data_IF_296731062020
#
_entry.id   IF_296731062020
#
_cell.length_a   1.000
_cell.length_b   1.000
_cell.length_c   1.000
_cell.angle_alpha   90.00
_cell.angle_beta   90.00
_cell.angle_gamma   90.00
#
_symmetry.space_group_name_H-M   'P 1'
#
loop_
_entity.id
_entity.type
_entity.pdbx_description
1 polymer ?
#
# COMPACT_ATOMS: atom_id res chain seq x y z
N UNK A 1 -17.93 20.82 -8.62
CA UNK A 1 -18.36 21.63 -7.46
C UNK A 1 -19.69 21.24 -7.24
N UNK A 2 -20.46 20.29 -8.41
CA UNK A 2 -22.16 20.53 -7.60
C UNK A 2 -21.86 19.16 -6.76
N UNK A 3 -21.21 18.45 -6.86
CA UNK A 3 -21.09 17.05 -5.88
C UNK A 3 -20.55 17.50 -4.19
N UNK A 4 -19.85 18.81 -4.34
CA UNK A 4 -19.27 19.26 -3.01
C UNK A 4 -20.04 19.79 -2.07
N UNK A 5 -21.19 20.40 -3.00
CA UNK A 5 -21.99 21.32 -2.26
C UNK A 5 -23.37 20.68 -1.80
N UNK A 6 -22.99 19.32 -1.93
CA UNK A 6 -24.38 18.38 -1.80
C UNK A 6 -24.14 17.80 -0.17
N UNK A 7 -22.50 17.82 -0.16
CA UNK A 7 -22.36 16.87 0.86
C UNK A 7 -22.00 17.90 2.17
N UNK A 8 -22.10 19.17 2.14
CA UNK A 8 -22.21 20.10 3.37
C UNK A 8 -23.43 19.79 3.83
N UNK A 9 -24.78 20.16 3.37
CA UNK A 9 -26.19 20.77 3.93
C UNK A 9 -26.96 19.45 4.48
N UNK A 10 -26.13 18.03 4.28
CA UNK A 10 -26.90 16.65 5.05
C UNK A 10 -26.49 15.60 6.15
N UNK A 11 -24.90 16.55 6.75
CA UNK A 11 -24.16 15.76 7.74
C UNK A 11 -25.09 15.67 9.09
N UNK A 12 -26.40 16.69 9.08
CA UNK A 12 -26.79 17.02 10.29
C UNK A 12 -27.79 15.73 11.08
N UNK A 13 -27.88 14.57 10.44
CA UNK A 13 -29.21 13.74 11.57
C UNK A 13 -28.71 12.62 11.58
N UNK A 14 -27.84 11.89 12.33
CA UNK A 14 -27.84 10.69 12.95
C UNK A 14 -28.75 10.10 13.54
N UNK A 15 -29.87 9.01 13.19
CA UNK A 15 -30.80 9.08 14.36
C UNK A 15 -30.10 7.62 15.19
N UNK A 16 -29.92 7.44 16.16
CA UNK A 16 -29.66 6.26 17.46
C UNK A 16 -30.64 5.49 17.29
N UNK A 17 -29.62 4.01 17.39
CA UNK A 17 -30.41 2.85 17.87
C UNK A 17 -30.46 1.53 17.19
N UNK A 18 -29.91 0.66 17.72
CA UNK A 18 -29.68 -0.73 17.21
C UNK A 18 -30.55 -1.45 18.03
N UNK A 19 -31.20 -2.13 17.39
CA UNK A 19 -32.22 -3.06 18.46
C UNK A 19 -31.68 -4.92 18.03
N UNK A 20 -31.21 -5.33 19.02
CA UNK A 20 -30.91 -7.15 18.98
C UNK A 20 -32.24 -7.28 18.37
N UNK A 21 -31.69 -8.65 17.83
CA UNK A 21 -32.14 -9.87 17.19
C UNK A 21 -31.11 -10.90 17.15
N UNK A 22 -30.70 -11.94 17.94
CA UNK A 22 -30.76 -13.39 17.66
C UNK A 22 -31.73 -14.01 16.69
N UNK A 23 -30.61 -14.46 16.08
CA UNK A 23 -31.80 -16.01 15.07
C UNK A 23 -30.27 -16.57 15.04
N UNK A 24 -30.25 -17.91 15.75
CA UNK A 24 -29.50 -18.83 15.66
C UNK A 24 -30.02 -20.05 14.50
N UNK A 25 -28.90 -20.51 14.27
CA UNK A 25 -28.91 -21.90 12.81
C UNK A 25 -28.10 -23.01 13.56
N UNK A 26 -28.89 -24.03 13.63
CA UNK A 26 -28.44 -25.64 14.05
C UNK A 26 -28.25 -26.26 12.63
N UNK A 27 -27.09 -27.02 12.43
CA UNK A 27 -26.71 -27.45 11.26
C UNK A 27 -27.51 -28.73 10.82
N UNK A 28 -27.99 -28.74 9.48
CA UNK A 28 -27.86 -30.00 8.95
C UNK A 28 -27.74 -30.17 7.48
N UNK A 29 -27.25 -31.33 7.26
CA UNK A 29 -26.90 -31.66 5.61
C UNK A 29 -27.83 -31.96 5.06
N UNK A 30 -28.06 -31.71 3.74
CA UNK A 30 -28.96 -32.28 2.52
C UNK A 30 -28.39 -31.34 1.13
N UNK A 31 -27.73 -32.31 -0.20
CA UNK A 31 -27.03 -32.04 -0.97
C UNK A 31 -27.97 -32.04 -1.91
N UNK A 32 -28.23 -30.52 -2.45
CA UNK A 32 -28.93 -30.53 -3.57
C UNK A 32 -27.40 -30.71 -5.16
N UNK A 33 -28.03 -31.86 -5.99
CA UNK A 33 -27.46 -31.66 -7.22
C UNK A 33 -27.25 -30.53 -8.09
N UNK A 34 -26.38 -30.25 -8.64
CA UNK A 34 -26.48 -28.96 -10.00
C UNK A 34 -25.49 -27.87 -9.90
N UNK A 35 -24.05 -28.30 -9.12
CA UNK A 35 -22.90 -27.33 -9.03
C UNK A 35 -21.92 -27.69 -10.44
N UNK A 36 -21.46 -26.33 -11.15
CA UNK A 36 -20.72 -26.42 -12.40
C UNK A 36 -19.42 -27.02 -12.20
N UNK A 37 -19.29 -28.12 -11.29
CA UNK A 37 -17.81 -28.60 -11.15
C UNK A 37 -17.81 -30.44 -11.42
N UNK A 38 -18.55 -30.58 -11.87
CA UNK A 38 -18.51 -32.30 -12.37
C UNK A 38 -17.68 -32.14 -13.53
N UNK A 39 -16.33 -32.71 -12.82
CA UNK A 39 -15.36 -32.58 -14.41
C UNK A 39 -14.39 -31.99 -13.93
N UNK A 40 -13.51 -30.97 -13.35
CA UNK A 40 -12.30 -30.34 -13.68
C UNK A 40 -11.46 -30.95 -12.28
N UNK A 41 -10.47 -31.81 -13.09
CA UNK A 41 -9.37 -32.69 -12.59
C UNK A 41 -8.38 -31.18 -11.84
N UNK A 42 -8.38 -31.15 -10.68
CA UNK A 42 -7.59 -30.42 -10.10
C UNK A 42 -6.28 -30.84 -9.91
N UNK A 43 -5.75 -30.28 -10.59
CA UNK A 43 -3.90 -30.48 -10.55
C UNK A 43 -2.63 -29.92 -9.75
N UNK A 44 -2.74 -30.68 -8.42
CA UNK A 44 -2.05 -30.04 -7.30
C UNK A 44 -0.40 -30.42 -7.82
N UNK A 45 -0.16 -29.03 -8.53
CA UNK A 45 1.33 -28.84 -8.18
C UNK A 45 1.65 -28.33 -7.19
N UNK A 46 1.96 -29.12 -6.60
CA UNK A 46 3.32 -28.35 -5.15
C UNK A 46 4.22 -28.01 -5.91
N UNK A 47 4.50 -26.53 -6.29
CA UNK A 47 4.98 -26.25 -6.61
C UNK A 47 5.41 -24.81 -5.04
N UNK A 48 6.57 -24.48 -4.56
CA UNK A 48 6.40 -23.64 -3.47
C UNK A 48 6.15 -22.33 -4.15
N UNK A 49 4.75 -21.31 -3.60
CA UNK A 49 4.94 -20.59 -4.08
C UNK A 49 5.20 -19.50 -3.82
N UNK A 50 5.91 -19.01 -4.76
CA UNK A 50 7.19 -17.80 -4.31
C UNK A 50 6.55 -16.44 -4.29
N UNK A 51 6.68 -15.87 -3.21
CA UNK A 51 6.27 -14.37 -3.41
C UNK A 51 7.28 -13.16 -3.82
N UNK A 52 7.09 -12.29 -4.52
CA UNK A 52 8.19 -10.89 -4.06
C UNK A 52 7.90 -9.68 -3.92
N UNK A 53 8.72 -9.07 -3.08
CA UNK A 53 8.52 -8.16 -2.46
C UNK A 53 8.54 -7.05 -3.46
N UNK A 54 7.90 -5.32 -3.47
CA UNK A 54 8.21 -4.70 -4.84
C UNK A 54 8.37 -3.36 -3.43
N UNK A 55 9.51 -2.68 -4.04
CA UNK A 55 9.76 -2.27 -3.07
C UNK A 55 9.29 -0.55 -3.89
N UNK A 56 8.49 -0.03 -3.46
CA UNK A 56 7.72 1.15 -3.71
C UNK A 56 8.39 2.72 -4.09
N UNK A 57 8.84 3.17 -5.19
CA UNK A 57 9.59 4.22 -5.33
C UNK A 57 8.40 5.63 -5.34
N UNK A 58 8.42 5.64 -4.21
CA UNK A 58 7.39 7.52 -4.09
C UNK A 58 8.10 8.72 -4.97
N UNK A 59 7.22 8.93 -5.24
CA UNK A 59 6.98 10.71 -5.87
C UNK A 59 7.79 11.40 -5.18
N UNK A 60 8.46 12.54 -5.23
CA UNK A 60 9.28 13.00 -4.16
C UNK A 60 8.92 13.98 -3.64
N UNK A 61 7.44 14.84 -4.73
CA UNK A 61 7.20 15.95 -3.76
C UNK A 61 5.44 15.68 -3.72
N UNK A 62 4.82 14.35 -3.87
CA UNK A 62 3.28 14.28 -3.13
C UNK A 62 3.59 12.63 -2.50
N UNK A 63 4.72 12.48 -1.96
CA UNK A 63 5.43 11.42 -1.28
C UNK A 63 4.63 10.34 -1.12
N UNK A 64 4.04 9.69 -2.02
CA UNK A 64 3.05 8.62 -2.88
C UNK A 64 3.79 8.05 -3.79
N UNK A 65 3.14 7.20 -4.48
CA UNK A 65 3.50 6.91 -5.68
C UNK A 65 2.33 6.62 -6.57
N UNK A 66 2.23 7.32 -8.17
CA UNK A 66 1.02 7.20 -8.83
C UNK A 66 1.25 7.13 -10.30
N UNK A 67 0.64 6.25 -11.02
CA UNK A 67 1.01 5.85 -12.31
C UNK A 67 -0.39 5.01 -12.71
N UNK A 68 -0.12 5.48 -14.41
CA UNK A 68 -1.24 4.04 -14.97
C UNK A 68 -0.81 3.41 -15.89
N UNK A 69 -1.12 2.22 -16.63
CA UNK A 69 -0.61 1.46 -17.53
C UNK A 69 -1.73 1.06 -18.58
N UNK A 70 -1.25 0.94 -19.39
CA UNK A 70 -2.09 -0.01 -20.49
C UNK A 70 -1.13 -1.26 -20.77
N UNK A 71 -2.13 -2.33 -20.30
CA UNK A 71 -1.76 -3.10 -20.54
C UNK A 71 -1.37 -4.01 -21.63
N UNK A 72 -1.03 -5.15 -22.52
CA UNK A 72 -0.55 -5.97 -23.66
C UNK A 72 -0.69 -7.41 -23.15
N UNK A 73 -1.68 -7.59 -21.72
CA UNK A 73 -1.65 -9.21 -21.50
C UNK A 73 -0.44 -9.55 -20.07
N UNK A 74 -0.53 -8.62 -19.74
CA UNK A 74 1.17 -8.39 -18.60
C UNK A 74 0.17 -9.39 -17.13
N UNK A 75 1.06 -10.58 -16.68
CA UNK A 75 0.89 -11.04 -15.76
C UNK A 75 2.38 -10.30 -14.51
N UNK A 76 1.10 -9.84 -13.26
CA UNK A 76 2.34 -9.57 -12.46
C UNK A 76 2.15 -10.80 -11.72
N UNK A 77 3.40 -11.68 -11.28
CA UNK A 77 3.40 -12.26 -10.40
C UNK A 77 3.05 -12.34 -8.63
N UNK A 78 2.63 -13.09 -8.29
CA UNK A 78 2.45 -12.70 -6.66
C UNK A 78 3.61 -12.17 -6.08
N UNK A 79 3.39 -10.88 -5.59
CA UNK A 79 3.83 -9.97 -4.80
C UNK A 79 3.45 -9.14 -3.33
N UNK A 80 3.94 -8.63 -2.64
CA UNK A 80 3.33 -7.58 -2.09
C UNK A 80 4.10 -6.55 -1.44
N UNK A 81 3.99 -5.58 -0.92
CA UNK A 81 4.50 -4.36 -0.49
C UNK A 81 4.09 -3.76 0.27
N UNK A 82 4.60 -2.87 1.24
CA UNK A 82 4.29 -2.63 2.73
C UNK A 82 3.61 -0.82 2.65
N UNK A 83 2.54 -0.90 1.46
CA UNK A 83 1.94 0.37 0.88
C UNK A 83 0.36 -0.06 0.87
N UNK A 84 -0.75 1.00 0.95
CA UNK A 84 -1.86 0.51 0.61
C UNK A 84 -1.92 1.18 -0.76
N UNK A 85 -2.26 -0.03 -1.67
CA UNK A 85 -2.75 -0.04 -3.19
C UNK A 85 -4.06 0.30 -3.24
N UNK A 86 -4.40 1.19 -4.54
CA UNK A 86 -5.59 1.22 -5.19
C UNK A 86 -5.39 1.63 -6.42
N UNK A 87 -6.36 -0.10 -6.92
CA UNK A 87 -6.52 0.09 -8.09
C UNK A 87 -8.07 0.53 -9.15
N UNK A 88 -7.66 1.17 -9.87
CA UNK A 88 -9.17 1.24 -10.73
C UNK A 88 -8.79 1.10 -12.04
N UNK A 89 -9.84 0.80 -12.38
CA UNK A 89 -10.19 -0.15 -13.70
C UNK A 89 -10.83 0.86 -14.67
N UNK A 90 -9.78 1.67 -15.19
CA UNK A 90 -10.32 2.85 -16.30
C UNK A 90 -10.83 2.51 -17.34
N UNK A 91 -10.60 1.24 -18.36
CA UNK A 91 -10.72 0.31 -19.55
C UNK A 91 -10.21 -0.90 -19.33
N UNK A 92 -11.22 -1.84 -20.03
CA UNK A 92 -10.97 -3.49 -19.52
C UNK A 92 -11.50 -4.23 -18.74
N UNK A 93 -10.44 -4.80 -18.50
CA UNK A 93 -10.42 -5.80 -17.22
C UNK A 93 -9.32 -5.86 -16.34
N UNK A 94 -8.95 -6.95 -15.23
CA UNK A 94 -8.54 -7.37 -13.97
C UNK A 94 -8.80 -8.52 -13.43
N UNK A 95 -8.14 -9.69 -13.63
CA UNK A 95 -8.17 -10.94 -12.71
C UNK A 95 -7.16 -10.20 -10.84
N UNK A 96 -7.59 -10.06 -10.34
CA UNK A 96 -6.83 -9.40 -8.63
C UNK A 96 -7.23 -10.65 -8.11
N UNK A 97 -6.06 -11.23 -7.61
CA UNK A 97 -5.60 -12.60 -6.57
C UNK A 97 -5.34 -11.83 -5.42
N UNK A 98 -6.41 -11.55 -4.66
CA UNK A 98 -5.45 -10.96 -2.78
C UNK A 98 -4.99 -12.20 -2.36
N UNK A 99 -4.29 -12.48 -1.60
CA UNK A 99 -4.23 -13.56 -0.11
C UNK A 99 -4.78 -15.01 -0.99
N UNK A 100 -6.00 -15.50 -0.88
CA UNK A 100 -6.94 -16.87 -1.59
C UNK A 100 -7.78 -16.46 -2.18
N UNK A 101 -8.04 -15.12 -2.59
CA UNK A 101 -9.52 -14.51 -2.76
C UNK A 101 -9.34 -14.17 -4.58
N UNK A 102 -10.15 -14.69 -5.29
CA UNK A 102 -9.74 -14.24 -6.52
C UNK A 102 -11.19 -13.27 -7.30
N UNK A 103 -10.89 -12.12 -7.39
CA UNK A 103 -11.52 -10.98 -7.85
C UNK A 103 -11.57 -10.65 -9.43
N UNK A 104 -12.80 -10.67 -9.78
CA UNK A 104 -12.84 -10.09 -11.23
C UNK A 104 -12.86 -8.73 -11.05
N UNK A 105 -12.80 -7.52 -11.76
CA UNK A 105 -12.53 -6.01 -11.60
C UNK A 105 -12.83 -6.08 -13.45
N UNK A 106 -14.15 -4.78 -13.50
CA UNK A 106 -14.54 -4.55 -15.01
C UNK A 106 -14.20 -3.10 -14.78
N UNK A 107 -14.20 -2.71 -16.20
CA UNK A 107 -14.34 -0.81 -16.50
C UNK A 107 -15.06 -0.27 -15.23
N UNK A 108 -14.76 0.72 -14.48
CA UNK A 108 -15.45 1.65 -13.73
C UNK A 108 -15.18 0.69 -11.92
N UNK A 109 -14.79 -0.51 -11.98
CA UNK A 109 -14.64 -0.89 -10.84
C UNK A 109 -13.07 -0.40 -9.80
N UNK A 110 -13.04 -0.62 -8.71
CA UNK A 110 -12.15 -0.28 -7.98
C UNK A 110 -11.79 -1.59 -7.18
N UNK A 111 -10.38 -1.40 -6.15
CA UNK A 111 -9.76 -2.49 -5.78
C UNK A 111 -9.21 -1.98 -4.42
N UNK A 112 -8.84 -2.14 -3.30
CA UNK A 112 -8.48 -1.38 -2.50
C UNK A 112 -7.54 -2.36 -1.14
N UNK A 113 -6.15 -2.77 -1.87
CA UNK A 113 -5.42 -3.48 -1.67
C UNK A 113 -4.57 -3.44 -0.20
N UNK A 114 -4.87 -4.47 0.89
CA UNK A 114 -4.45 -3.70 2.40
C UNK A 114 -2.88 -4.05 2.49
N UNK A 115 -2.27 -2.59 3.14
CA UNK A 115 -0.74 -3.10 3.20
C UNK A 115 -0.69 -4.54 3.55
N UNK A 116 0.49 -5.30 2.96
CA UNK A 116 1.23 -6.10 2.86
C UNK A 116 0.12 -7.82 2.89
N UNK A 117 -0.89 -7.35 2.08
CA UNK A 117 -1.71 -8.45 1.30
C UNK A 117 -0.88 -9.32 -0.13
N UNK A 118 -0.94 -10.27 0.39
CA UNK A 118 0.17 -11.02 -0.81
C UNK A 118 -0.87 -11.14 -2.26
N UNK A 119 -0.57 -10.02 -3.16
CA UNK A 119 -1.84 -10.02 -4.42
C UNK A 119 -0.57 -10.76 -5.65
N UNK A 120 -1.70 -10.72 -6.54
CA UNK A 120 -1.41 -10.71 -8.25
C UNK A 120 -2.60 -10.38 -9.17
N UNK A 121 -1.82 -9.52 -10.11
CA UNK A 121 -3.06 -9.10 -11.16
C UNK A 121 -2.39 -9.79 -12.51
N UNK A 122 -3.78 -9.94 -13.48
CA UNK A 122 -3.31 -10.21 -14.54
C UNK A 122 -4.46 -9.26 -15.38
N UNK A 123 -4.34 -8.93 -16.50
CA UNK A 123 -5.40 -8.38 -17.38
C UNK A 123 -5.43 -8.68 -18.48
N UNK A 124 -6.08 -8.54 -19.76
CA UNK A 124 -6.46 -8.68 -20.94
C UNK A 124 -5.69 -7.68 -21.40
N UNK A 125 -5.21 -7.46 -22.76
CA UNK A 125 -4.78 -6.71 -23.61
C UNK A 125 -6.04 -5.53 -23.89
N UNK A 126 -5.28 -4.40 -23.55
CA UNK A 126 -5.95 -2.97 -23.92
C UNK A 126 -6.67 -2.45 -22.53
N UNK A 127 -6.26 -3.72 -21.20
CA UNK A 127 -6.65 -3.03 -20.31
C UNK A 127 -5.87 -2.15 -19.73
N UNK A 128 -6.75 -0.96 -19.36
CA UNK A 128 -6.01 0.80 -18.52
C UNK A 128 -6.30 0.43 -16.87
N UNK A 129 -5.36 0.61 -16.19
CA UNK A 129 -5.34 0.69 -15.35
C UNK A 129 -4.83 1.96 -14.26
N UNK A 130 -5.22 2.54 -13.36
CA UNK A 130 -4.82 3.51 -12.63
C UNK A 130 -4.49 3.14 -11.27
N UNK A 131 -3.29 2.89 -10.55
CA UNK A 131 -2.33 2.54 -9.33
C UNK A 131 -2.11 3.49 -8.66
N UNK A 132 -2.72 3.66 -7.31
CA UNK A 132 -2.31 4.56 -6.25
C UNK A 132 -1.65 3.82 -5.10
N UNK A 133 -0.34 3.81 -4.99
CA UNK A 133 0.17 3.44 -3.71
C UNK A 133 0.62 4.42 -3.04
N UNK A 134 -0.24 4.24 -1.90
CA UNK A 134 0.30 5.12 -0.43
C UNK A 134 1.35 4.40 0.58
N UNK A 135 2.34 4.99 0.41
CA UNK A 135 3.74 4.17 1.52
C UNK A 135 3.25 4.28 3.49
N UNK A 136 3.43 3.25 4.29
CA UNK A 136 2.82 2.74 5.42
C UNK A 136 3.48 4.43 6.36
N UNK A 137 4.33 4.50 5.76
CA UNK A 137 4.95 5.60 6.98
C UNK A 137 4.10 6.94 6.64
N UNK A 138 3.24 7.00 5.47
CA UNK A 138 2.15 8.35 4.98
C UNK A 138 0.90 7.83 5.55
N UNK A 139 0.48 6.95 5.82
CA UNK A 139 -0.48 6.02 6.74
C UNK A 139 -0.51 6.27 7.69
N UNK A 140 0.75 6.15 8.39
CA UNK A 140 0.97 5.96 9.90
C UNK A 140 1.27 7.25 10.62
N UNK A 141 1.79 8.32 9.67
CA UNK A 141 1.64 9.51 10.02
C UNK A 141 0.31 10.11 10.07
N UNK A 142 -0.41 9.90 9.46
CA UNK A 142 -1.78 10.54 9.40
C UNK A 142 -2.80 10.05 9.37
N UNK A 143 -3.13 8.62 9.85
CA UNK A 143 -4.05 7.56 10.48
C UNK A 143 -3.48 7.08 11.64
N UNK A 144 -3.49 7.87 13.13
CA UNK A 144 -2.44 7.22 14.32
C UNK A 144 -2.69 5.20 14.27
N UNK A 145 -4.29 4.50 14.02
CA UNK A 145 -4.36 3.56 14.38
C UNK A 145 -4.03 2.33 13.28
N UNK A 146 -3.30 3.13 12.16
CA UNK A 146 -3.39 2.55 10.69
C UNK A 146 -3.25 0.59 10.80
N UNK A 147 -2.52 0.60 11.79
CA UNK A 147 -1.77 -1.06 11.91
C UNK A 147 -3.50 -2.02 12.13
N UNK A 148 -4.59 -1.45 12.88
CA UNK A 148 -5.55 -2.09 13.21
C UNK A 148 -6.45 -1.81 12.35
N UNK A 149 -6.23 -1.27 11.52
CA UNK A 149 -7.59 -0.75 9.82
C UNK A 149 -6.83 -1.66 8.72
N UNK A 150 -8.51 -2.28 8.47
CA UNK A 150 -8.23 -3.03 7.15
C UNK A 150 -9.60 -2.45 6.17
N UNK A 151 -9.44 -2.23 5.24
CA UNK A 151 -10.30 -2.06 4.34
C UNK A 151 -10.89 -3.32 3.34
N UNK A 152 -12.23 -3.38 2.92
CA UNK A 152 -12.65 -3.94 2.07
C UNK A 152 -12.30 -3.99 0.60
N UNK A 153 -12.50 -4.79 -0.02
CA UNK A 153 -11.44 -4.44 -1.53
C UNK A 153 -12.80 -4.59 -2.20
N UNK A 154 -13.23 -3.36 -3.23
CA UNK A 154 -14.15 -2.66 -3.57
C UNK A 154 -15.19 -1.88 -3.16
N UNK A 155 -16.26 -2.04 -3.39
CA UNK A 155 -17.81 -1.52 -3.59
C UNK A 155 -18.19 -1.53 -1.76
N UNK A 156 -18.38 -0.58 -0.63
CA UNK A 156 -18.81 -0.66 0.26
C UNK A 156 -19.80 -0.87 0.41
N UNK A 157 -20.89 -1.27 -0.54
CA UNK A 157 -22.55 -1.03 -0.71
C UNK A 157 -22.79 0.08 -0.86
N UNK A 158 -22.52 1.12 -0.53
CA UNK A 158 -23.21 2.78 -0.42
C UNK A 158 -22.83 3.41 -1.38
N UNK A 159 -23.78 3.35 -3.01
CA UNK A 159 -23.07 4.30 -4.53
C UNK A 159 -22.73 5.17 -4.42
N UNK A 160 -23.29 6.27 -3.44
CA UNK A 160 -22.55 7.88 -2.89
C UNK A 160 -21.24 7.65 -2.55
N UNK A 161 -20.68 6.93 -1.56
CA UNK A 161 -18.80 6.14 -1.04
C UNK A 161 -18.78 5.92 -1.96
N UNK A 162 -18.98 5.30 -2.79
CA UNK A 162 -18.09 4.57 -4.25
C UNK A 162 -18.14 5.49 -5.38
N UNK A 163 -19.32 6.30 -5.47
CA UNK A 163 -19.05 7.37 -6.59
C UNK A 163 -18.11 8.18 -5.84
N UNK A 164 -18.16 8.69 -5.09
CA UNK A 164 -16.66 9.97 -4.35
C UNK A 164 -15.85 9.21 -4.38
N UNK A 165 -15.36 7.83 -3.95
CA UNK A 165 -13.95 7.39 -4.19
C UNK A 165 -13.56 7.63 -5.57
N UNK A 166 -14.48 6.70 -6.68
CA UNK A 166 -13.95 6.76 -8.10
C UNK A 166 -13.78 8.47 -8.97
N UNK A 167 -14.44 8.83 -8.04
CA UNK A 167 -14.22 10.55 -8.36
C UNK A 167 -12.80 10.99 -7.99
N UNK A 168 -12.59 11.06 -6.59
CA UNK A 168 -10.96 10.78 -6.26
C UNK A 168 -10.13 10.89 -7.42
N UNK A 169 -10.27 8.84 -7.07
CA UNK A 169 -9.14 8.51 -8.20
C UNK A 169 -8.85 8.98 -9.60
N UNK A 170 -10.12 9.35 -10.12
CA UNK A 170 -10.30 9.57 -11.42
C UNK A 170 -9.50 11.27 -11.07
N UNK A 171 -10.10 11.93 -10.78
CA UNK A 171 -9.32 13.58 -10.07
C UNK A 171 -7.69 13.59 -10.04
N UNK A 172 -6.80 12.35 -9.19
CA UNK A 172 -5.85 12.03 -8.86
C UNK A 172 -4.99 11.89 -10.29
N UNK A 173 -5.67 11.24 -11.11
CA UNK A 173 -5.15 10.79 -12.13
C UNK A 173 -4.83 11.95 -13.08
N UNK A 174 -5.90 12.48 -13.52
CA UNK A 174 -6.43 13.35 -14.22
C UNK A 174 -5.03 14.67 -13.53
N UNK A 175 -4.96 15.06 -12.41
CA UNK A 175 -3.79 16.07 -12.09
C UNK A 175 -2.51 15.53 -12.14
N UNK A 176 -2.35 14.60 -11.94
CA UNK A 176 -0.78 13.80 -12.07
C UNK A 176 -0.71 13.90 -13.20
N UNK A 177 -1.11 13.53 -14.11
CA UNK A 177 -0.98 13.64 -15.78
C UNK A 177 -0.80 14.93 -16.00
N UNK A 178 -1.57 16.02 -16.08
CA UNK A 178 -1.93 17.60 -16.81
C UNK A 178 -0.36 18.27 -15.91
N UNK A 179 -0.31 17.54 -14.35
CA UNK A 179 0.93 18.26 -13.24
C UNK A 179 0.84 20.38 -13.90
N UNK A 180 -0.35 20.86 -14.24
CA UNK A 180 -0.41 22.05 -13.99
C UNK A 180 -0.05 22.87 -12.54
N UNK A 181 0.41 24.06 -12.83
CA UNK A 181 1.03 24.83 -11.76
C UNK A 181 0.46 24.73 -10.39
N UNK A 182 1.69 24.19 -9.27
CA UNK A 182 0.86 24.13 -7.81
C UNK A 182 -0.37 22.83 -7.76
N UNK A 183 0.38 21.54 -8.71
CA UNK A 183 -0.88 20.53 -8.43
C UNK A 183 -0.75 19.60 -7.64
N UNK A 184 0.37 19.88 -6.80
CA UNK A 184 0.45 19.08 -5.42
C UNK A 184 -0.79 19.57 -4.46
N UNK A 185 -0.97 20.50 -4.48
CA UNK A 185 -2.11 21.45 -3.44
C UNK A 185 -3.15 20.18 -3.94
N UNK A 186 -3.43 20.66 -4.62
CA UNK A 186 -4.88 20.08 -5.68
C UNK A 186 -4.98 18.48 -5.08
N UNK A 187 -3.65 17.55 -5.99
CA UNK A 187 -3.52 16.56 -5.61
C UNK A 187 -3.55 15.99 -4.04
N UNK A 188 -2.95 16.47 -3.35
CA UNK A 188 -2.96 16.17 -1.85
C UNK A 188 -4.65 16.38 -1.05
N UNK A 189 -4.97 17.79 -1.54
CA UNK A 189 -6.26 17.65 -1.01
C UNK A 189 -7.05 16.21 -1.26
N UNK A 190 -7.13 15.74 -2.70
CA UNK A 190 -8.00 14.55 -3.04
C UNK A 190 -7.31 13.59 -2.44
N UNK A 191 -6.02 13.02 -2.26
CA UNK A 191 -6.01 12.43 -1.66
C UNK A 191 -5.98 11.84 -0.09
N UNK A 192 -6.21 13.13 0.87
CA UNK A 192 -6.54 13.33 1.95
C UNK A 192 -8.20 13.04 2.64
N UNK A 193 -8.89 13.70 0.83
CA UNK A 193 -10.14 13.21 1.27
C UNK A 193 -10.21 11.33 1.01
N UNK A 194 -9.55 11.58 -0.16
CA UNK A 194 -9.73 9.37 -0.79
C UNK A 194 -9.52 8.84 0.70
N UNK A 195 -8.50 9.50 1.79
CA UNK A 195 -7.78 8.22 2.81
C UNK A 195 -9.21 8.43 3.74
N UNK A 196 -10.04 9.76 4.02
CA UNK A 196 -10.75 9.97 5.20
C UNK A 196 -11.99 8.92 3.87
N UNK A 197 -12.37 9.00 2.89
CA UNK A 197 -13.76 7.89 2.11
C UNK A 197 -12.78 6.35 2.65
N UNK A 198 -11.68 5.85 2.51
CA UNK A 198 -10.96 4.78 2.87
C UNK A 198 -11.86 4.05 4.34
N UNK A 199 -11.24 4.98 5.26
CA UNK A 199 -11.32 5.25 6.81
C UNK A 199 -12.46 5.00 7.48
N UNK A 200 -13.54 5.62 6.88
CA UNK A 200 -15.11 6.32 7.17
C UNK A 200 -16.35 4.95 6.19
N UNK A 201 -16.00 5.16 5.39
CA UNK A 201 -16.60 4.20 4.43
C UNK A 201 -16.19 2.71 3.88
N UNK A 202 -15.05 2.40 3.65
CA UNK A 202 -14.29 1.47 3.40
C UNK A 202 -13.85 0.44 4.67
N UNK A 203 -13.92 0.87 5.81
CA UNK A 203 -13.31 0.12 6.53
C UNK A 203 -14.03 -1.30 6.82
N UNK A 204 -13.07 -2.48 7.07
CA UNK A 204 -13.67 -3.88 7.67
C UNK A 204 -13.97 -3.75 9.14
N UNK A 205 -15.60 -4.05 9.84
CA UNK A 205 -15.30 -4.09 10.77
C UNK A 205 -14.46 -5.06 11.77
N UNK A 206 -14.50 -4.45 12.84
CA UNK A 206 -13.28 -5.17 13.74
C UNK A 206 -13.82 -6.62 13.70
N UNK A 207 -12.65 -8.16 13.54
CA UNK A 207 -12.67 -8.95 13.51
C UNK A 207 -12.88 -9.80 12.54
N UNK A 208 -13.42 -8.95 10.98
CA UNK A 208 -13.95 -8.93 9.97
C UNK A 208 -12.74 -8.60 8.99
N UNK A 209 -12.39 -9.83 7.88
CA UNK A 209 -10.89 -9.31 7.12
C UNK A 209 -10.02 -10.75 7.65
N UNK A 210 -10.27 -11.95 8.13
CA UNK A 210 -9.44 -13.06 8.26
C UNK A 210 -8.28 -13.33 6.87
N UNK A 211 -7.52 -13.32 7.13
CA UNK A 211 -6.09 -13.58 6.63
C UNK A 211 -5.36 -14.76 7.31
N UNK A 212 -5.57 -16.28 6.55
CA UNK A 212 -5.04 -17.52 7.42
C UNK A 212 -3.51 -17.03 8.08
N UNK A 213 -3.43 -18.07 8.94
CA UNK A 213 -2.49 -18.87 9.53
C UNK A 213 -1.05 -17.96 9.70
N UNK A 214 -0.84 -16.26 10.14
CA UNK A 214 0.46 -15.44 10.16
C UNK A 214 0.56 -14.56 11.01
N UNK A 215 -0.95 -14.37 11.97
CA UNK A 215 -0.87 -13.09 12.84
C UNK A 215 0.64 -12.57 14.06
N UNK A 216 1.05 -13.82 14.35
CA UNK A 216 2.04 -13.47 15.06
C UNK A 216 3.38 -13.42 13.79
N UNK A 217 3.61 -14.25 12.72
CA UNK A 217 4.48 -13.75 11.69
C UNK A 217 4.26 -11.94 11.44
N UNK A 218 2.79 -11.39 11.49
CA UNK A 218 2.78 -10.27 11.15
C UNK A 218 2.95 -9.26 12.00
N UNK A 219 2.91 -9.57 13.71
CA UNK A 219 2.68 -8.49 14.59
C UNK A 219 4.79 -8.51 14.92
N UNK A 220 4.63 -9.80 14.71
CA UNK A 220 6.80 -9.41 14.60
C UNK A 220 6.92 -8.97 13.72
N UNK A 221 6.60 -9.02 12.65
CA UNK A 221 7.21 -7.77 11.12
C UNK A 221 7.03 -5.80 11.70
N UNK A 222 5.15 -6.38 12.10
CA UNK A 222 5.10 -4.87 12.74
C UNK A 222 5.96 -4.25 13.64
N UNK A 223 6.41 -4.87 14.55
CA UNK A 223 7.53 -4.82 16.01
C UNK A 223 8.57 -4.57 15.29
N UNK A 224 9.08 -4.62 14.27
CA UNK A 224 10.43 -4.83 13.59
C UNK A 224 10.66 -3.26 12.79
N UNK A 225 9.31 -3.55 12.03
CA UNK A 225 9.56 -2.31 11.25
C UNK A 225 9.06 -0.73 12.03
N UNK A 226 8.46 -1.07 13.04
CA UNK A 226 8.28 0.12 14.13
C UNK A 226 9.89 0.11 15.08
N UNK A 227 10.27 -0.79 15.53
CA UNK A 227 11.55 -0.72 16.00
C UNK A 227 12.68 0.47 14.69
N UNK A 228 12.17 -0.44 13.81
CA UNK A 228 13.59 0.30 12.94
C UNK A 228 13.26 1.78 12.65
N UNK A 229 11.95 2.19 12.32
CA UNK A 229 11.14 3.58 12.27
C UNK A 229 12.15 4.67 13.70
N UNK A 230 11.60 3.61 14.54
CA UNK A 230 11.98 4.83 15.72
C UNK A 230 13.25 5.30 15.73
N UNK A 231 14.53 3.92 15.34
CA UNK A 231 15.69 3.78 15.59
C UNK A 231 16.66 4.12 14.68
N UNK A 232 15.85 4.35 13.14
CA UNK A 232 16.76 4.34 12.11
C UNK A 232 17.73 4.82 11.45
N UNK A 233 18.08 6.18 12.51
CA UNK A 233 19.16 7.34 12.66
C UNK A 233 20.90 6.74 13.55
N UNK A 234 20.11 5.33 14.39
CA UNK A 234 21.16 4.88 15.20
C UNK A 234 21.52 3.44 15.05
N UNK A 235 22.80 3.23 15.05
CA UNK A 235 23.35 1.96 14.88
C UNK A 235 22.33 0.60 14.81
N UNK A 236 21.72 0.25 14.37
CA UNK A 236 20.61 -1.12 14.51
C UNK A 236 21.45 -2.01 13.85
N UNK A 237 21.93 -3.02 15.13
CA UNK A 237 22.28 -4.66 14.97
C UNK A 237 21.47 -5.55 14.65
N UNK A 238 21.59 -6.44 13.95
CA UNK A 238 20.42 -7.66 13.61
C UNK A 238 19.93 -8.08 14.37
N UNK A 239 21.02 -8.34 16.07
CA UNK A 239 20.72 -8.73 16.80
C UNK A 239 20.00 -7.77 18.15
N UNK A 240 19.78 -7.26 17.94
CA UNK A 240 18.73 -5.86 18.57
C UNK A 240 17.09 -6.29 17.72
N UNK A 241 17.65 -6.55 16.74
CA UNK A 241 16.33 -6.53 15.97
C UNK A 241 15.65 -7.87 16.01
N UNK A 242 16.66 -8.77 15.76
CA UNK A 242 16.08 -10.57 16.37
C UNK A 242 15.43 -10.14 17.24
N UNK A 243 16.31 -9.20 18.68
CA UNK A 243 15.58 -9.69 20.15
C UNK A 243 14.34 -8.66 20.04
N UNK A 244 14.16 -7.81 19.70
CA UNK A 244 12.43 -7.22 19.59
C UNK A 244 11.87 -8.30 19.19
N UNK A 245 11.46 -9.78 18.64
CA UNK A 245 10.86 -10.78 18.18
C UNK A 245 10.86 -11.78 18.69
N UNK A 246 11.93 -11.93 20.02
CA UNK A 246 12.17 -13.14 20.54
C UNK A 246 13.21 -14.25 19.47
N UNK A 247 13.86 -13.68 18.38
CA UNK A 247 13.88 -14.60 17.67
C UNK A 247 15.78 -14.30 17.30
N UNK A 248 16.55 -15.97 17.30
CA UNK A 248 18.08 -15.73 16.60
C UNK A 248 18.36 -14.89 15.23
N UNK A 249 19.22 -14.48 15.78
CA UNK A 249 20.02 -13.70 14.36
C UNK A 249 19.64 -14.48 13.39
N UNK A 250 19.86 -15.72 12.88
CA UNK A 250 19.94 -16.82 11.60
C UNK A 250 18.57 -16.64 11.30
N UNK A 251 17.84 -16.87 12.19
CA UNK A 251 16.37 -17.67 11.89
C UNK A 251 15.77 -16.01 11.39
N UNK A 252 16.09 -14.90 12.12
CA UNK A 252 15.41 -13.49 11.87
C UNK A 252 16.03 -13.24 10.90
N UNK A 253 17.10 -13.59 10.07
CA UNK A 253 17.45 -13.07 9.17
C UNK A 253 16.60 -13.98 7.74
N UNK A 254 16.50 -15.34 7.88
CA UNK A 254 15.57 -15.81 7.33
C UNK A 254 14.03 -15.33 6.73
N UNK A 255 13.24 -15.48 8.01
CA UNK A 255 12.22 -15.09 8.81
C UNK A 255 11.75 -13.32 8.06
N UNK A 256 12.57 -12.52 8.39
CA UNK A 256 13.19 -10.89 7.59
C UNK A 256 12.55 -11.31 6.23
N UNK A 257 13.59 -12.41 5.12
CA UNK A 257 14.12 -12.13 4.14
C UNK A 257 12.59 -12.98 3.25
N UNK A 258 12.45 -13.96 3.98
CA UNK A 258 11.23 -15.09 3.45
C UNK A 258 9.93 -13.74 3.38
N UNK A 259 9.69 -13.11 4.78
CA UNK A 259 8.49 -12.04 4.84
C UNK A 259 9.02 -10.50 4.29
N UNK A 260 9.52 -10.13 3.64
CA UNK A 260 9.90 -8.93 3.35
C UNK A 260 10.67 -9.10 1.75
N UNK A 261 10.87 -9.90 1.19
CA UNK A 261 11.80 -9.94 0.08
C UNK A 261 12.87 -9.49 -0.17
N UNK A 262 13.38 -8.81 0.99
CA UNK A 262 14.56 -7.95 1.26
C UNK A 262 15.42 -8.69 2.88
N UNK A 263 16.89 -8.19 2.24
CA UNK A 263 17.37 -8.25 3.81
C UNK A 263 17.11 -6.99 4.30
N UNK A 264 17.39 -7.74 6.05
CA UNK A 264 17.01 -6.65 6.95
C UNK A 264 17.59 -5.27 6.91
N UNK A 265 19.13 -5.61 6.33
CA UNK A 265 19.78 -4.04 6.01
C UNK A 265 19.44 -3.70 5.21
N UNK A 266 18.91 -4.37 4.04
CA UNK A 266 18.32 -3.49 2.82
C UNK A 266 17.07 -2.35 3.36
N UNK A 267 16.29 -3.20 4.31
CA UNK A 267 15.09 -2.35 4.41
C UNK A 267 15.88 -1.18 5.34
N UNK A 268 16.62 -1.41 6.25
CA UNK A 268 16.60 -0.31 7.41
C UNK A 268 18.20 0.97 6.32
N UNK A 269 18.27 0.65 5.14
CA UNK A 269 18.81 1.79 4.41
C UNK A 269 17.53 2.20 2.92
N UNK A 270 16.50 1.32 3.09
CA UNK A 270 15.46 1.98 2.50
C UNK A 270 14.77 3.28 3.48
N UNK A 271 14.40 2.70 4.63
CA UNK A 271 14.18 4.09 5.46
C UNK A 271 14.78 5.30 5.79
N UNK A 272 16.00 4.87 6.15
CA UNK A 272 17.02 6.01 5.72
C UNK A 272 17.36 6.65 4.78
N UNK A 273 17.35 6.28 3.40
CA UNK A 273 17.35 6.53 2.34
C UNK A 273 15.97 7.57 2.11
N UNK A 274 14.55 7.44 2.42
CA UNK A 274 13.40 7.97 2.02
C UNK A 274 13.67 9.37 3.07
N UNK A 275 14.09 9.28 4.78
CA UNK A 275 13.82 10.46 5.24
C UNK A 275 15.33 11.16 4.64
N UNK A 276 16.59 10.69 4.13
CA UNK A 276 17.29 11.90 3.97
C UNK A 276 17.37 12.60 2.56
N UNK A 277 16.43 11.59 2.02
CA UNK A 277 16.12 12.55 0.60
C UNK A 277 15.21 13.81 0.46
N UNK A 278 14.35 13.85 1.83
CA UNK A 278 13.51 14.86 1.76
C UNK A 278 14.53 16.03 2.66
N UNK A 279 15.35 15.69 3.44
CA UNK A 279 16.45 16.86 3.99
C UNK A 279 16.96 17.39 2.95
N UNK A 280 17.38 16.50 2.18
CA UNK A 280 18.25 17.00 1.04
C UNK A 280 17.61 18.25 0.14
N UNK A 281 16.08 17.94 -0.09
CA UNK A 281 15.43 19.01 -0.94
C UNK A 281 15.28 19.83 -0.24
N UNK A 282 15.03 19.81 1.38
CA UNK A 282 14.36 21.02 2.01
C UNK A 282 15.31 21.83 2.60
N UNK A 283 16.54 21.52 2.84
CA UNK A 283 17.78 21.89 4.01
C UNK A 283 18.99 22.59 2.88
N UNK A 284 19.61 23.53 3.38
CA UNK A 284 21.19 23.88 2.84
C UNK A 284 22.10 23.09 3.88
N UNK A 285 21.84 21.79 4.79
CA UNK A 285 22.74 21.57 5.37
C UNK A 285 23.65 20.40 4.44
N UNK A 286 25.07 20.57 4.54
CA UNK A 286 25.81 19.67 3.68
C UNK A 286 25.40 17.86 4.21
N UNK A 287 25.65 17.51 2.81
CA UNK A 287 25.56 16.10 2.31
C UNK A 287 26.16 15.14 3.36
N UNK A 288 27.19 15.86 3.41
CA UNK A 288 28.24 14.85 4.73
C UNK A 288 27.40 15.00 5.90
N UNK A 289 27.02 15.90 6.46
CA UNK A 289 26.29 15.96 7.72
C UNK A 289 25.11 15.41 7.64
N UNK A 290 23.75 14.90 6.83
CA UNK A 290 23.39 14.57 6.24
C UNK A 290 23.07 13.00 6.32
N UNK A 291 24.12 12.72 5.88
CA UNK A 291 24.36 11.33 6.23
C UNK A 291 24.55 10.75 7.63
N UNK A 292 25.40 11.78 7.72
CA UNK A 292 25.92 11.29 9.63
C UNK A 292 24.76 11.13 10.08
N UNK A 293 23.63 12.10 9.90
CA UNK A 293 22.48 12.33 10.67
C UNK A 293 21.33 11.34 10.36
N UNK A 294 21.61 11.06 9.06
CA UNK A 294 20.21 9.87 8.81
C UNK A 294 20.93 8.47 8.78
N UNK A 295 22.70 7.77 9.69
CA UNK A 295 22.79 6.82 9.69
C UNK A 295 23.48 6.26 8.85
N UNK A 296 23.99 7.07 7.45
CA UNK A 296 24.28 6.40 6.35
C UNK A 296 25.65 6.30 6.76
N UNK A 297 26.51 5.37 6.43
CA UNK A 297 27.56 5.17 6.96
C UNK A 297 28.23 4.31 5.92
N UNK A 298 27.57 3.87 4.81
CA UNK A 298 27.98 3.23 3.10
C UNK A 298 28.01 4.20 2.39
N UNK A 299 28.77 5.52 2.02
CA UNK A 299 28.43 6.62 0.60
C UNK A 299 28.25 6.36 -0.49
N UNK A 300 28.96 5.19 -1.13
CA UNK A 300 28.83 3.96 -2.11
C UNK A 300 27.66 3.98 -2.57
N UNK A 301 26.99 2.54 -1.15
CA UNK A 301 25.41 2.47 -1.32
C UNK A 301 24.27 3.84 -1.87
N UNK A 302 25.16 4.51 -0.16
CA UNK A 302 23.47 6.14 -0.62
C UNK A 302 23.62 6.62 -1.92
N UNK A 303 25.10 6.91 -2.35
CA UNK A 303 25.12 7.37 -3.88
C UNK A 303 24.83 6.58 -4.76
N UNK A 304 24.82 5.34 -5.12
CA UNK A 304 23.86 4.66 -5.98
C UNK A 304 22.54 4.32 -6.07
N UNK A 305 21.91 4.03 -4.33
CA UNK A 305 20.57 4.45 -4.50
C UNK A 305 19.89 6.19 -5.31
N UNK A 306 20.58 6.78 -4.75
CA UNK A 306 20.44 8.35 -4.89
C UNK A 306 20.43 8.63 -6.90
N UNK A 307 21.27 7.99 -7.10
CA UNK A 307 21.41 8.49 -8.49
C UNK A 307 20.11 6.94 -8.99
N UNK A 308 19.88 6.24 -8.76
CA UNK A 308 19.25 5.01 -9.41
C UNK A 308 17.72 5.98 -9.14
N UNK A 309 17.30 6.73 -7.85
CA UNK A 309 15.95 7.32 -8.07
C UNK A 309 15.95 8.80 -8.64
N UNK A 310 17.04 9.40 -8.75
CA UNK A 310 16.97 10.57 -9.19
C UNK A 310 17.28 10.95 -10.98
N UNK A 311 18.66 10.09 -10.97
CA UNK A 311 19.33 10.06 -12.39
C UNK A 311 20.44 11.43 -12.37
N UNK A 312 20.48 11.50 -11.11
CA UNK A 312 21.73 12.78 -10.49
C UNK A 312 22.42 12.81 -9.38
N UNK A 313 23.32 13.66 -8.83
CA UNK A 313 23.88 13.17 -8.20
C UNK A 313 23.05 14.17 -6.72
N UNK A 314 22.99 14.10 -4.92
CA UNK A 314 22.35 14.93 -4.40
C UNK A 314 23.00 16.01 -4.56
N UNK A 315 23.90 16.91 -4.72
CA UNK A 315 24.20 18.04 -5.39
C UNK A 315 23.57 18.49 -6.60
N UNK A 316 23.85 18.05 -7.47
CA UNK A 316 23.41 18.49 -8.57
C UNK A 316 21.52 18.80 -8.45
N UNK A 317 20.86 17.95 -7.51
CA UNK A 317 19.49 18.00 -7.28
C UNK A 317 19.30 18.89 -5.93
N UNK A 318 19.66 19.25 -5.59
CA UNK A 318 19.78 20.30 -4.56
C UNK A 318 20.08 21.94 -5.45
N UNK A 319 21.10 21.71 -6.51
CA UNK A 319 21.13 23.22 -7.21
C UNK A 319 19.66 22.97 -7.79
N UNK A 320 19.29 22.26 -8.74
CA UNK A 320 17.70 22.21 -9.02
C UNK A 320 16.60 22.85 -8.32
N UNK A 321 16.74 22.40 -7.42
CA UNK A 321 15.53 23.17 -6.28
C UNK A 321 16.20 23.82 -5.80
N UNK A 322 16.85 24.59 -5.09
CA UNK A 322 17.43 26.05 -5.10
C UNK A 322 17.74 27.15 -5.96
N UNK A 323 17.35 26.54 -7.20
CA UNK A 323 17.70 27.95 -8.48
C UNK A 323 15.85 28.22 -8.71
N UNK A 324 14.88 27.71 -8.43
CA UNK A 324 13.62 28.31 -8.40
C UNK A 324 13.26 28.87 -7.45
#
# INVERSE_FOLDING_TARGET
MEVFMKYYNEAGHFPSNWGEKEIGYQGTSDSCPGSYFDGIQVKESFSPVVYTHENIQVEPDIQVRCFSYEDAGILVPRHWHNSLEILYIEAGDMDLLVNDLSIRLEKGDFAIINSRDIHATSSSEHSRIDVLQIPYQFLKKHIPDFDRIRFMNGSCGEARSDEALVYCLKEIQEIYIRKPYCYQLHFTSLLYELLFLCVNCFRLPAGEGGGSLNDEERARLITVMDYVNAHYQESISLRDAAAQVALNPEYFCRFFKKNMGMTFLEFVNQVRFSHICEDILRTDTSITELLVRHGFTNYKLFRRMFYEKYGCTPSAKRKETSGK
#
